data_IF_175023583447
#
_entry.id   IF_175023583447
#
_cell.length_a   1.000
_cell.length_b   1.000
_cell.length_c   1.000
_cell.angle_alpha   90.00
_cell.angle_beta   90.00
_cell.angle_gamma   90.00
#
_symmetry.space_group_name_H-M   'P 1'
#
loop_
_entity.id
_entity.type
_entity.pdbx_description
1 polymer ?
#
# COMPACT_ATOMS: atom_id res chain seq x y z
N UNK A 1 -73.53 21.40 3.93
CA UNK A 1 -74.97 21.12 3.11
C UNK A 1 -73.99 21.27 1.59
N UNK A 2 -74.57 19.82 0.96
CA UNK A 2 -73.55 19.50 -0.34
C UNK A 2 -72.17 19.58 -0.35
N UNK A 3 -71.62 18.34 -0.60
CA UNK A 3 -71.74 16.98 -1.14
C UNK A 3 -71.53 17.39 -2.50
N UNK A 4 -70.20 16.41 -3.30
CA UNK A 4 -69.78 16.12 -4.52
C UNK A 4 -69.42 14.82 -4.29
N UNK A 5 -69.73 13.36 -4.74
CA UNK A 5 -69.22 12.34 -4.66
C UNK A 5 -69.08 12.45 -6.30
N UNK A 6 -67.93 11.60 -6.81
CA UNK A 6 -67.87 10.77 -8.01
C UNK A 6 -66.77 9.37 -7.92
N UNK A 7 -67.31 8.70 -7.93
CA UNK A 7 -66.69 6.87 -8.15
C UNK A 7 -66.60 6.78 -9.53
N UNK A 8 -65.69 5.70 -10.26
CA UNK A 8 -65.25 4.53 -9.79
C UNK A 8 -64.06 3.98 -10.30
N UNK A 9 -63.35 3.22 -10.03
CA UNK A 9 -63.56 1.82 -9.42
C UNK A 9 -62.14 1.16 -9.50
N UNK A 10 -61.55 0.02 -9.21
CA UNK A 10 -60.42 -0.46 -8.58
C UNK A 10 -59.82 -1.29 -9.47
N UNK A 11 -58.42 -1.26 -9.73
CA UNK A 11 -57.24 -1.79 -9.89
C UNK A 11 -56.15 -2.69 -9.12
N UNK A 12 -56.32 -4.25 -9.68
CA UNK A 12 -56.38 -5.27 -9.06
C UNK A 12 -53.97 -5.51 -9.10
N UNK A 13 -54.06 -5.88 -8.06
CA UNK A 13 -53.64 -6.72 -7.03
C UNK A 13 -51.79 -7.10 -7.88
N UNK A 14 -50.85 -6.77 -7.30
CA UNK A 14 -49.42 -7.35 -7.10
C UNK A 14 -48.65 -7.48 -5.78
N UNK A 15 -49.35 -6.91 -4.58
CA UNK A 15 -48.55 -6.75 -3.60
C UNK A 15 -48.83 -8.38 -2.67
N UNK A 16 -49.40 -8.81 -2.89
CA UNK A 16 -49.66 -10.50 -2.47
C UNK A 16 -49.01 -11.75 -2.61
N UNK A 17 -48.21 -12.09 -3.80
CA UNK A 17 -47.10 -12.74 -4.44
C UNK A 17 -46.21 -12.59 -3.32
N UNK A 18 -45.22 -11.54 -2.94
CA UNK A 18 -44.06 -11.40 -2.27
C UNK A 18 -44.03 -11.87 -0.67
N UNK A 19 -45.08 -11.86 -0.54
CA UNK A 19 -45.22 -11.40 0.63
C UNK A 19 -45.73 -13.16 1.40
N UNK A 20 -46.06 -14.10 0.55
CA UNK A 20 -46.29 -15.75 1.02
C UNK A 20 -44.86 -16.81 1.00
N UNK A 21 -44.72 -16.06 -0.18
CA UNK A 21 -43.06 -17.06 -0.72
C UNK A 21 -42.37 -16.76 0.84
N UNK A 22 -41.87 -15.36 1.02
CA UNK A 22 -40.94 -15.23 2.59
C UNK A 22 -41.59 -16.22 3.63
N UNK A 23 -42.55 -16.14 3.82
CA UNK A 23 -43.43 -17.53 5.38
C UNK A 23 -43.04 -18.68 5.42
N UNK A 24 -43.19 -18.96 3.93
CA UNK A 24 -42.78 -20.42 3.29
C UNK A 24 -41.46 -20.77 3.43
N UNK A 25 -40.48 -20.12 3.00
CA UNK A 25 -38.89 -20.26 3.21
C UNK A 25 -38.75 -20.00 5.14
N UNK A 26 -39.34 -19.37 5.94
CA UNK A 26 -38.63 -18.98 6.98
C UNK A 26 -39.43 -20.57 7.87
N UNK A 27 -40.72 -20.76 7.32
CA UNK A 27 -41.03 -22.26 8.16
C UNK A 27 -40.55 -23.65 7.76
N UNK A 28 -39.91 -23.57 6.40
CA UNK A 28 -39.28 -24.88 6.18
C UNK A 28 -37.72 -24.48 7.02
N UNK A 29 -37.56 -23.37 7.38
CA UNK A 29 -36.25 -23.76 7.96
C UNK A 29 -36.03 -24.04 9.42
N UNK A 30 -37.27 -23.89 10.16
CA UNK A 30 -37.45 -23.82 11.14
C UNK A 30 -37.86 -25.40 12.48
N UNK A 31 -38.24 -26.56 11.00
CA UNK A 31 -39.13 -27.99 11.12
C UNK A 31 -37.80 -29.13 11.08
N UNK A 32 -36.39 -29.04 11.29
CA UNK A 32 -35.74 -30.07 11.06
C UNK A 32 -35.16 -30.13 12.30
N UNK A 33 -34.79 -28.99 13.45
CA UNK A 33 -34.10 -29.02 14.00
C UNK A 33 -34.96 -29.72 15.93
N UNK A 34 -35.67 -31.02 15.61
CA UNK A 34 -35.71 -31.67 17.07
C UNK A 34 -35.62 -33.45 16.96
N UNK A 35 -34.61 -34.09 17.06
CA UNK A 35 -34.93 -35.04 17.60
C UNK A 35 -33.76 -35.93 17.49
N UNK A 36 -33.30 -35.72 18.85
CA UNK A 36 -32.21 -35.80 19.75
C UNK A 36 -32.23 -37.48 20.81
N UNK A 37 -31.67 -37.93 19.05
CA UNK A 37 -31.37 -39.78 19.80
C UNK A 37 -29.97 -39.69 19.75
N UNK A 38 -29.38 -40.31 21.27
CA UNK A 38 -28.37 -40.22 21.77
C UNK A 38 -27.31 -41.28 21.11
N UNK A 39 -26.06 -40.61 20.62
CA UNK A 39 -24.65 -41.43 20.05
C UNK A 39 -23.54 -40.54 20.30
N UNK A 40 -22.74 -41.46 20.69
CA UNK A 40 -21.46 -41.57 21.45
C UNK A 40 -20.02 -40.39 21.11
N UNK A 41 -19.46 -40.27 21.66
CA UNK A 41 -18.61 -38.79 21.31
C UNK A 41 -17.05 -38.91 20.68
N UNK A 42 -17.56 -39.30 19.32
CA UNK A 42 -16.49 -39.68 18.83
C UNK A 42 -16.39 -38.69 17.83
N UNK A 43 -17.70 -37.99 16.96
CA UNK A 43 -18.28 -37.80 16.18
C UNK A 43 -18.22 -35.78 16.03
N UNK A 44 -18.43 -35.26 16.96
CA UNK A 44 -17.99 -33.86 17.50
C UNK A 44 -17.03 -32.92 16.21
N UNK A 45 -16.03 -33.61 16.74
CA UNK A 45 -14.59 -32.31 15.84
C UNK A 45 -14.74 -32.61 14.23
N UNK A 46 -14.67 -33.64 13.48
CA UNK A 46 -15.20 -33.52 12.37
C UNK A 46 -16.49 -32.87 11.44
N UNK A 47 -17.56 -32.85 12.01
CA UNK A 47 -18.46 -31.88 12.17
C UNK A 47 -18.13 -30.00 12.14
N UNK A 48 -17.57 -29.87 13.33
CA UNK A 48 -16.79 -28.69 13.34
C UNK A 48 -16.07 -28.37 12.32
N UNK A 49 -15.23 -29.19 11.98
CA UNK A 49 -13.78 -28.63 10.69
C UNK A 49 -14.69 -28.37 9.64
N UNK A 50 -16.02 -29.59 9.45
CA UNK A 50 -16.63 -29.24 8.72
C UNK A 50 -17.41 -28.25 8.28
N UNK A 51 -17.71 -27.49 9.04
CA UNK A 51 -18.37 -26.40 9.30
C UNK A 51 -17.81 -25.15 9.13
N UNK A 52 -16.45 -25.45 9.77
CA UNK A 52 -15.29 -24.26 9.40
C UNK A 52 -14.69 -24.25 7.96
N UNK A 53 -14.57 -25.29 7.13
CA UNK A 53 -14.70 -24.96 5.89
C UNK A 53 -15.11 -24.70 5.13
N UNK A 54 -16.59 -25.12 5.27
CA UNK A 54 -17.57 -24.55 4.53
C UNK A 54 -17.73 -22.82 4.85
N UNK A 55 -17.87 -22.38 5.50
CA UNK A 55 -17.63 -21.20 6.15
C UNK A 55 -15.97 -20.36 5.53
N UNK A 56 -15.76 -20.96 5.58
CA UNK A 56 -13.98 -20.57 5.23
C UNK A 56 -14.36 -20.51 3.20
N UNK A 57 -15.07 -21.02 2.59
CA UNK A 57 -15.36 -21.32 1.15
C UNK A 57 -16.72 -20.41 0.75
N UNK A 58 -17.54 -19.78 1.99
CA UNK A 58 -17.91 -19.01 2.12
C UNK A 58 -17.48 -17.54 2.05
N UNK A 59 -16.73 -17.44 2.57
CA UNK A 59 -15.80 -16.41 2.42
C UNK A 59 -15.05 -16.34 0.96
N UNK A 60 -14.44 -17.45 0.82
CA UNK A 60 -13.75 -16.95 -0.60
C UNK A 60 -14.67 -16.76 -2.00
N UNK A 61 -15.53 -17.09 -1.57
CA UNK A 61 -16.71 -17.31 -2.50
C UNK A 61 -17.33 -15.59 -2.90
N UNK A 62 -17.78 -14.71 -1.59
CA UNK A 62 -17.95 -13.36 -1.25
C UNK A 62 -16.80 -12.86 -1.44
N UNK A 63 -15.51 -13.09 -0.90
CA UNK A 63 -14.08 -12.65 -1.54
C UNK A 63 -14.13 -11.97 -3.78
N UNK A 64 -14.88 -13.38 -4.06
CA UNK A 64 -14.06 -13.22 -5.45
C UNK A 64 -15.52 -12.80 -5.81
N UNK A 65 -16.91 -12.64 -4.77
CA UNK A 65 -17.98 -11.62 -5.59
C UNK A 65 -17.78 -10.35 -5.53
N UNK A 66 -17.04 -10.03 -4.25
CA UNK A 66 -16.83 -8.52 -4.42
C UNK A 66 -15.61 -7.85 -5.16
N UNK A 67 -14.59 -8.97 -5.84
CA UNK A 67 -13.41 -8.66 -6.38
C UNK A 67 -13.95 -8.59 -7.75
N UNK A 68 -15.04 -9.79 -7.97
CA UNK A 68 -15.73 -9.47 -9.61
C UNK A 68 -16.87 -7.97 -9.96
N UNK A 69 -17.67 -7.99 -8.68
CA UNK A 69 -18.95 -6.53 -8.17
C UNK A 69 -17.69 -5.02 -8.46
N UNK A 70 -16.50 -5.41 -8.12
CA UNK A 70 -15.47 -3.75 -7.82
C UNK A 70 -15.12 -3.90 -9.95
N UNK A 71 -15.00 -5.18 -10.29
CA UNK A 71 -14.42 -4.97 -11.68
C UNK A 71 -15.35 -4.73 -12.65
N UNK A 72 -16.44 -5.08 -12.34
CA UNK A 72 -17.66 -4.48 -13.45
C UNK A 72 -18.38 -3.39 -12.81
N UNK A 73 -17.74 -2.82 -11.77
CA UNK A 73 -18.29 -1.18 -11.59
C UNK A 73 -17.01 -0.62 -12.04
N UNK A 74 -15.92 -1.02 -12.25
CA UNK A 74 -14.35 -0.14 -12.78
C UNK A 74 -14.86 -0.49 -14.43
N UNK A 75 -15.48 -1.67 -15.34
CA UNK A 75 -15.97 -1.43 -16.14
C UNK A 75 -16.89 -1.10 -16.83
N UNK A 76 -18.46 -1.07 -15.74
CA UNK A 76 -19.12 0.07 -16.45
C UNK A 76 -18.36 1.59 -16.34
N UNK A 77 -18.03 2.01 -15.35
CA UNK A 77 -17.22 3.36 -15.33
C UNK A 77 -16.78 3.67 -16.65
N UNK A 78 -15.68 2.80 -17.11
CA UNK A 78 -15.49 2.59 -18.31
C UNK A 78 -16.10 2.57 -19.83
N UNK A 79 -17.31 2.30 -19.08
CA UNK A 79 -17.91 1.75 -20.61
C UNK A 79 -18.48 3.08 -20.78
N UNK A 80 -19.12 3.64 -19.22
CA UNK A 80 -19.45 5.11 -19.62
C UNK A 80 -18.89 6.06 -20.18
N UNK A 81 -17.61 5.96 -19.78
CA UNK A 81 -16.44 6.87 -20.37
C UNK A 81 -16.76 6.63 -21.82
N UNK A 82 -16.80 5.78 -22.32
CA UNK A 82 -16.82 4.95 -23.91
C UNK A 82 -18.42 5.32 -24.50
N UNK A 83 -19.22 5.65 -23.85
CA UNK A 83 -20.56 6.00 -24.78
C UNK A 83 -20.52 7.61 -24.86
N UNK A 84 -20.03 8.16 -24.14
CA UNK A 84 -19.96 9.87 -24.01
C UNK A 84 -19.19 10.31 -25.45
N UNK A 85 -18.58 9.56 -25.92
CA UNK A 85 -17.22 9.84 -26.84
C UNK A 85 -17.81 10.23 -28.46
N UNK A 86 -19.02 9.87 -28.58
CA UNK A 86 -19.59 9.22 -30.02
C UNK A 86 -20.57 10.86 -30.22
N UNK A 87 -20.44 12.20 -29.61
CA UNK A 87 -21.36 13.33 -29.71
C UNK A 87 -20.58 14.54 -29.94
N UNK A 88 -19.76 14.99 -30.46
CA UNK A 88 -19.36 15.89 -31.59
C UNK A 88 -17.90 17.05 -31.08
N UNK A 89 -17.49 17.36 -31.97
CA UNK A 89 -15.97 18.10 -32.05
C UNK A 89 -16.23 19.54 -31.16
N UNK A 90 -15.23 19.70 -30.76
CA UNK A 90 -14.06 21.16 -30.31
C UNK A 90 -14.10 21.36 -28.77
N UNK A 91 -12.89 21.57 -28.55
CA UNK A 91 -12.08 22.53 -27.95
C UNK A 91 -11.72 21.55 -26.33
N UNK A 92 -10.41 21.22 -26.43
CA UNK A 92 -9.69 20.35 -25.33
C UNK A 92 -9.70 21.07 -23.93
N UNK A 93 -10.73 20.86 -22.91
CA UNK A 93 -10.59 20.94 -21.97
C UNK A 93 -10.90 20.09 -20.44
N UNK A 94 -10.34 19.46 -20.42
CA UNK A 94 -10.46 18.27 -19.60
C UNK A 94 -11.55 17.92 -18.62
N UNK A 95 -12.40 17.17 -18.35
CA UNK A 95 -13.36 17.03 -17.55
C UNK A 95 -13.05 16.99 -16.10
N UNK A 96 -13.84 18.11 -15.52
CA UNK A 96 -14.34 17.84 -13.97
C UNK A 96 -13.45 16.46 -12.81
N UNK A 97 -12.63 16.22 -13.28
CA UNK A 97 -11.76 15.88 -11.97
C UNK A 97 -10.69 16.52 -11.74
N UNK A 98 -10.64 17.27 -10.66
CA UNK A 98 -9.41 18.04 -10.21
C UNK A 98 -8.00 17.73 -10.89
N UNK A 99 -7.11 18.41 -11.44
CA UNK A 99 -5.76 18.05 -12.31
C UNK A 99 -4.91 17.23 -10.98
N UNK A 100 -4.60 16.33 -10.99
CA UNK A 100 -3.71 16.12 -9.57
C UNK A 100 -2.32 16.42 -9.61
N UNK A 101 -1.98 16.55 -8.40
CA UNK A 101 -0.60 17.65 -7.91
C UNK A 101 0.51 17.02 -8.52
N UNK A 102 0.62 17.71 -9.86
CA UNK A 102 1.59 17.32 -10.34
C UNK A 102 3.34 17.37 -8.94
N UNK A 103 4.27 16.85 -9.37
CA UNK A 103 5.07 16.46 -8.39
C UNK A 103 6.55 15.83 -8.95
N UNK A 104 7.61 16.11 -8.68
CA UNK A 104 8.89 15.04 -8.86
C UNK A 104 9.22 13.95 -8.46
N UNK A 105 9.13 13.49 -6.96
CA UNK A 105 9.01 11.95 -6.40
C UNK A 105 7.68 12.42 -4.90
N UNK A 106 7.07 11.38 -4.73
CA UNK A 106 6.10 11.15 -3.53
C UNK A 106 7.02 9.90 -2.92
N UNK A 107 7.41 10.39 -1.51
CA UNK A 107 8.00 8.93 -1.12
C UNK A 107 6.54 9.00 0.27
N UNK A 108 6.91 7.66 0.41
CA UNK A 108 5.87 6.92 1.58
C UNK A 108 6.86 6.26 2.70
N UNK A 109 6.95 6.79 3.77
CA UNK A 109 7.70 6.32 5.00
C UNK A 109 6.91 5.56 5.68
N UNK A 110 7.17 4.02 5.50
CA UNK A 110 6.40 3.30 6.06
C UNK A 110 6.39 3.25 7.44
N UNK A 111 5.33 3.39 8.71
CA UNK A 111 5.47 3.56 9.60
C UNK A 111 4.17 2.89 10.43
N UNK A 112 4.42 2.31 11.69
CA UNK A 112 3.08 1.71 12.12
C UNK A 112 2.92 2.92 13.54
N UNK A 113 1.83 2.31 14.10
CA UNK A 113 0.70 2.71 15.43
C UNK A 113 1.85 3.19 16.87
N UNK A 114 2.96 1.75 16.48
CA UNK A 114 3.83 2.07 17.68
C UNK A 114 5.19 2.47 17.49
N UNK A 115 5.16 3.17 16.22
CA UNK A 115 6.19 3.79 15.97
C UNK A 115 6.34 5.55 16.36
N UNK A 116 5.61 6.00 17.41
CA UNK A 116 5.70 7.28 17.36
C UNK A 116 7.25 7.77 17.26
N UNK A 117 8.04 7.50 18.95
CA UNK A 117 9.48 8.14 18.45
C UNK A 117 10.12 7.81 17.53
N UNK A 118 10.10 6.57 16.85
CA UNK A 118 10.53 6.58 15.04
C UNK A 118 10.45 7.92 14.14
N UNK A 119 8.68 8.20 13.99
CA UNK A 119 8.69 9.11 13.45
C UNK A 119 9.03 10.41 13.57
N UNK A 120 8.90 10.89 15.65
CA UNK A 120 9.85 11.83 15.78
C UNK A 120 11.31 11.82 15.29
N UNK A 121 11.73 10.92 15.50
CA UNK A 121 13.65 10.87 15.19
C UNK A 121 14.02 11.56 13.43
N UNK A 122 12.87 11.10 12.90
CA UNK A 122 12.84 11.04 11.16
C UNK A 122 12.85 12.93 10.90
N UNK A 123 12.03 13.17 11.93
CA UNK A 123 11.31 14.74 12.07
C UNK A 123 12.51 15.30 12.35
N UNK A 124 13.05 15.25 13.85
CA UNK A 124 14.01 15.54 14.37
C UNK A 124 15.16 15.53 13.15
N UNK A 125 15.28 14.81 11.72
CA UNK A 125 16.65 14.33 11.53
C UNK A 125 16.45 15.13 9.70
N UNK A 126 16.14 13.86 8.93
CA UNK A 126 16.30 14.20 7.48
C UNK A 126 14.85 14.81 7.05
N UNK A 127 13.44 14.51 7.80
CA UNK A 127 12.33 15.35 6.78
C UNK A 127 12.70 16.23 7.42
N UNK A 128 12.25 17.12 6.80
CA UNK A 128 11.51 19.09 6.93
C UNK A 128 10.47 18.74 7.57
N UNK A 129 10.08 20.05 8.24
CA UNK A 129 8.45 19.81 9.02
C UNK A 129 8.44 21.00 8.68
N UNK A 130 6.63 21.20 8.87
CA UNK A 130 6.13 22.71 8.77
C UNK A 130 6.16 23.68 7.43
N UNK A 131 6.65 24.84 7.92
CA UNK A 131 6.75 25.34 6.48
C UNK A 131 7.99 24.81 5.26
N UNK A 132 9.05 24.25 5.79
CA UNK A 132 9.66 23.97 5.09
C UNK A 132 9.51 22.61 4.36
N UNK A 133 8.70 21.48 4.88
CA UNK A 133 7.67 20.71 3.99
C UNK A 133 7.21 21.04 3.26
N UNK A 134 6.53 22.47 3.51
CA UNK A 134 5.88 22.97 2.15
C UNK A 134 6.41 23.36 1.72
N UNK A 135 7.72 24.38 1.82
CA UNK A 135 8.58 24.90 0.54
C UNK A 135 9.26 23.56 -0.29
N UNK A 136 9.46 22.47 0.33
CA UNK A 136 10.06 21.45 -0.30
C UNK A 136 9.24 20.90 -0.99
N UNK A 137 7.81 20.58 -1.27
CA UNK A 137 6.63 20.43 -1.88
C UNK A 137 6.37 21.35 -3.13
N UNK A 138 6.58 22.25 -2.73
CA UNK A 138 5.91 23.53 -3.77
C UNK A 138 7.39 23.97 -4.33
N UNK A 139 8.18 23.93 -4.27
CA UNK A 139 9.45 24.16 -4.88
C UNK A 139 10.17 23.46 -5.78
N UNK A 140 10.34 22.21 -5.08
CA UNK A 140 10.99 21.33 -5.88
C UNK A 140 9.92 19.62 -6.29
N UNK A 141 8.66 20.09 -5.86
CA UNK A 141 8.33 18.64 -6.41
C UNK A 141 8.47 17.96 -5.37
N UNK A 142 8.94 17.54 -4.04
CA UNK A 142 8.93 16.48 -3.59
C UNK A 142 8.07 16.54 -2.33
N UNK A 143 7.39 15.46 -2.29
CA UNK A 143 6.34 15.21 -1.42
C UNK A 143 6.70 14.17 -0.55
N UNK A 144 6.25 14.64 1.17
CA UNK A 144 7.16 13.47 1.89
C UNK A 144 6.16 12.96 2.44
N UNK A 145 5.66 11.69 3.30
CA UNK A 145 4.43 11.50 4.22
C UNK A 145 4.92 10.39 4.93
N UNK A 146 4.33 10.07 6.22
CA UNK A 146 4.12 9.33 6.78
C UNK A 146 2.92 8.18 6.22
N UNK A 147 3.35 6.80 6.00
CA UNK A 147 2.46 5.83 4.85
C UNK A 147 1.63 5.67 6.67
N UNK A 148 0.35 5.50 6.58
CA UNK A 148 -0.05 4.41 7.92
C UNK A 148 -1.75 4.44 7.48
N UNK A 149 -1.78 2.91 8.00
CA UNK A 149 -3.66 2.43 7.71
C UNK A 149 -4.12 3.35 9.03
N UNK A 150 -5.59 2.50 9.02
CA UNK A 150 -6.20 2.80 10.45
C UNK A 150 -6.34 1.37 11.45
N UNK A 151 -7.17 1.59 12.59
CA UNK A 151 -7.14 0.22 13.70
C UNK A 151 -8.11 -0.34 12.83
N UNK A 152 -8.30 -1.47 12.98
CA UNK A 152 -9.44 -2.59 13.08
C UNK A 152 -10.69 -2.35 13.98
N UNK A 153 -10.44 -1.31 14.48
CA UNK A 153 -11.84 -0.84 15.07
C UNK A 153 -11.59 0.15 15.12
N UNK A 154 -12.83 0.93 14.33
CA UNK A 154 -13.11 2.69 14.29
C UNK A 154 -13.40 3.72 15.32
N UNK A 155 -12.25 4.56 15.44
CA UNK A 155 -12.35 5.24 16.33
C UNK A 155 -11.58 4.94 18.11
N UNK A 156 -10.32 3.94 17.83
CA UNK A 156 -9.77 3.81 18.73
C UNK A 156 -8.83 4.53 19.23
N UNK A 157 -8.39 4.26 20.44
CA UNK A 157 -7.69 5.58 21.40
C UNK A 157 -6.24 5.54 20.28
N UNK A 158 -5.63 4.89 19.41
CA UNK A 158 -4.77 4.56 18.27
C UNK A 158 -4.93 5.33 17.34
N UNK A 159 -5.96 5.75 16.73
CA UNK A 159 -6.83 6.25 15.86
C UNK A 159 -6.61 7.80 16.29
N UNK A 160 -7.14 7.80 17.44
CA UNK A 160 -7.22 9.31 18.30
C UNK A 160 -6.10 9.81 18.22
N UNK A 161 -4.86 9.13 18.72
CA UNK A 161 -3.61 9.56 18.95
C UNK A 161 -2.58 9.75 17.94
N UNK A 162 -3.10 9.20 16.40
CA UNK A 162 -2.77 9.54 15.11
C UNK A 162 -3.40 10.97 14.52
N UNK A 163 -4.62 11.17 15.02
CA UNK A 163 -5.15 12.67 14.88
C UNK A 163 -4.65 13.57 15.19
N UNK A 164 -4.21 13.18 16.72
CA UNK A 164 -4.29 14.25 17.47
C UNK A 164 -2.43 14.66 16.81
N UNK A 165 -1.63 13.52 16.14
CA UNK A 165 -0.54 13.88 15.64
C UNK A 165 -0.25 14.58 14.21
N UNK A 166 -1.58 14.07 14.18
CA UNK A 166 -1.51 15.03 12.30
C UNK A 166 -1.99 16.65 12.43
N UNK A 167 -3.34 16.46 13.33
CA UNK A 167 -3.25 18.20 13.93
C UNK A 167 -2.16 18.92 14.02
N UNK A 168 -1.32 17.95 14.39
CA UNK A 168 0.03 18.99 14.57
C UNK A 168 1.03 19.34 13.85
N UNK A 169 1.27 17.90 12.94
CA UNK A 169 2.24 17.76 11.96
C UNK A 169 2.11 17.96 10.73
N UNK A 170 0.40 17.68 10.11
CA UNK A 170 0.23 17.78 9.11
C UNK A 170 0.62 16.52 7.51
N UNK A 171 1.81 15.25 7.88
CA UNK A 171 2.41 14.90 7.47
C UNK A 171 2.25 13.23 7.45
N UNK A 172 0.90 13.19 7.14
CA UNK A 172 0.12 11.44 7.13
C UNK A 172 -0.15 11.49 5.49
N UNK A 173 -0.08 10.22 5.56
CA UNK A 173 -0.81 9.72 4.40
C UNK A 173 -1.76 8.62 4.67
N UNK A 174 -3.02 8.93 5.44
CA UNK A 174 -3.51 7.89 5.68
C UNK A 174 -4.47 6.93 4.36
N UNK A 175 -4.11 5.68 4.61
CA UNK A 175 -4.26 5.08 3.99
C UNK A 175 -5.64 4.34 4.41
N UNK A 176 -6.59 3.74 3.33
CA UNK A 176 -7.80 2.33 3.44
C UNK A 176 -7.17 1.46 3.80
N UNK A 177 -6.57 1.01 4.60
CA UNK A 177 -6.21 0.11 5.10
C UNK A 177 -5.90 -0.62 6.62
N UNK A 178 -6.64 -1.72 7.05
CA UNK A 178 -6.11 -2.03 8.36
C UNK A 178 -4.91 -2.67 8.71
N UNK A 179 -4.47 -1.70 9.60
CA UNK A 179 -2.85 -2.14 10.12
C UNK A 179 -2.48 -3.59 10.91
N UNK A 180 -2.01 -3.91 10.23
CA UNK A 180 -1.36 -5.66 10.84
C UNK A 180 0.03 -6.09 10.88
N UNK A 181 0.48 -7.48 11.37
CA UNK A 181 1.66 -7.35 11.69
C UNK A 181 2.26 -8.45 10.23
N UNK A 182 1.46 -8.78 9.29
CA UNK A 182 1.32 -9.15 8.12
C UNK A 182 1.04 -8.76 7.01
N UNK A 183 0.56 -7.37 6.92
CA UNK A 183 -0.18 -6.63 6.13
C UNK A 183 1.15 -5.89 5.06
N UNK A 184 2.40 -6.00 5.42
CA UNK A 184 3.13 -4.95 4.60
C UNK A 184 3.09 -4.83 3.01
N UNK A 185 2.97 -5.96 2.75
CA UNK A 185 2.77 -6.11 1.20
C UNK A 185 1.32 -5.57 0.51
N UNK A 186 0.15 -5.69 1.68
CA UNK A 186 -0.59 -5.13 1.26
C UNK A 186 -0.72 -3.79 1.25
N UNK A 187 -0.26 -3.05 2.32
CA UNK A 187 -0.11 -1.54 2.59
C UNK A 187 1.26 -1.35 1.39
N UNK A 188 1.64 -1.76 0.88
CA UNK A 188 2.81 -1.45 -0.10
C UNK A 188 1.45 -0.81 -1.41
N UNK A 189 1.20 -1.57 -1.72
CA UNK A 189 0.59 -1.65 -2.52
C UNK A 189 -0.52 -0.84 -2.47
N UNK A 190 -1.29 -1.28 -1.28
CA UNK A 190 -2.34 0.76 -1.58
C UNK A 190 -1.34 1.96 -1.15
N UNK A 191 -0.28 2.07 -0.88
CA UNK A 191 0.38 2.85 -1.20
C UNK A 191 0.53 3.99 -2.59
N UNK A 192 1.05 3.08 -3.01
CA UNK A 192 0.84 3.23 -4.72
C UNK A 192 -0.06 3.50 -5.17
N UNK A 193 -1.06 2.89 -5.23
CA UNK A 193 -2.37 3.04 -5.65
C UNK A 193 -3.02 4.64 -5.32
N UNK A 194 -2.81 4.50 -3.79
CA UNK A 194 -3.23 6.13 -3.33
C UNK A 194 -2.29 7.15 -3.93
N UNK A 195 -1.48 7.32 -3.89
CA UNK A 195 -0.20 8.00 -4.32
C UNK A 195 -0.43 8.48 -5.75
N UNK A 196 -0.61 7.75 -6.58
CA UNK A 196 -0.75 7.89 -8.00
C UNK A 196 -2.41 8.19 -8.39
N UNK A 197 -3.11 7.89 -7.55
CA UNK A 197 -4.44 8.89 -7.35
C UNK A 197 -4.44 10.23 -6.96
N UNK A 198 -3.71 10.70 -6.27
CA UNK A 198 -3.18 12.12 -5.55
C UNK A 198 -2.55 12.88 -5.66
N UNK A 199 -1.08 12.10 -6.72
CA UNK A 199 -0.54 13.02 -7.29
C UNK A 199 0.01 12.18 -8.38
N UNK A 200 0.45 13.17 -9.58
CA UNK A 200 1.08 12.57 -10.79
C UNK A 200 2.52 13.12 -10.58
N UNK A 201 3.34 11.91 -10.28
CA UNK A 201 4.87 12.29 -9.70
C UNK A 201 5.73 11.69 -10.66
N UNK A 202 6.89 11.58 -11.22
CA UNK A 202 7.81 10.91 -12.04
C UNK A 202 8.15 9.55 -11.17
N UNK A 203 8.34 10.12 -10.06
CA UNK A 203 8.76 8.67 -9.18
C UNK A 203 8.16 8.56 -8.00
N UNK A 204 7.97 7.19 -7.26
CA UNK A 204 6.91 6.69 -6.28
C UNK A 204 8.16 6.35 -5.43
N UNK A 205 8.28 6.83 -4.00
CA UNK A 205 9.45 5.71 -3.13
C UNK A 205 8.45 5.52 -1.98
N UNK A 206 9.24 4.44 -1.57
CA UNK A 206 8.72 3.42 -0.79
C UNK A 206 10.12 3.78 0.33
N UNK A 207 10.13 4.26 1.19
CA UNK A 207 11.11 3.74 2.96
C UNK A 207 10.70 3.65 3.78
N UNK A 208 11.43 3.17 4.66
CA UNK A 208 10.96 2.49 5.92
C UNK A 208 11.06 3.45 7.17
N UNK A 209 10.60 3.67 8.57
CA UNK A 209 10.75 4.23 9.46
C UNK A 209 11.95 4.66 10.56
N UNK A 210 13.06 3.60 10.38
CA UNK A 210 14.21 3.02 10.84
C UNK A 210 15.35 3.31 9.50
N UNK A 211 15.33 4.17 8.63
CA UNK A 211 16.38 3.89 7.66
C UNK A 211 16.63 5.50 7.32
N UNK A 212 17.83 6.24 7.69
CA UNK A 212 18.36 7.64 7.31
C UNK A 212 18.49 7.91 5.59
N UNK A 213 18.00 8.96 5.12
CA UNK A 213 18.24 9.46 3.91
C UNK A 213 18.72 10.70 3.75
N UNK A 214 19.32 10.79 2.51
CA UNK A 214 19.64 12.39 1.97
C UNK A 214 19.13 12.74 1.07
N UNK A 215 17.83 13.30 1.12
CA UNK A 215 17.11 13.62 -0.08
C UNK A 215 17.42 14.34 -1.20
N UNK A 216 18.01 15.66 -1.07
CA UNK A 216 19.23 16.19 -2.42
C UNK A 216 19.71 15.06 -3.33
N UNK A 217 20.72 14.02 -2.79
CA UNK A 217 21.36 13.37 -3.02
C UNK A 217 20.52 11.90 -3.59
N UNK A 218 19.28 11.48 -3.13
CA UNK A 218 18.18 10.59 -3.70
C UNK A 218 17.40 11.61 -4.74
N UNK A 219 16.72 12.93 -4.90
CA UNK A 219 16.34 13.24 -5.94
C UNK A 219 17.12 13.38 -7.17
N UNK A 220 18.36 14.15 -6.72
CA UNK A 220 19.35 14.14 -7.96
C UNK A 220 19.55 12.71 -8.32
N UNK A 221 20.09 11.74 -8.47
CA UNK A 221 20.05 10.51 -8.83
C UNK A 221 18.72 10.51 -9.32
N UNK A 222 17.28 10.28 -9.03
CA UNK A 222 16.20 9.35 -9.76
C UNK A 222 15.94 10.61 -11.07
N UNK A 223 16.41 11.78 -10.49
CA UNK A 223 16.25 12.79 -11.61
C UNK A 223 17.49 12.60 -13.32
N UNK A 224 18.74 11.81 -12.75
CA UNK A 224 18.99 11.24 -13.98
C UNK A 224 18.40 10.16 -14.98
N UNK A 225 17.62 9.17 -14.22
CA UNK A 225 16.43 8.11 -14.74
C UNK A 225 15.28 8.78 -15.32
N UNK A 226 14.91 10.31 -15.12
CA UNK A 226 13.45 10.61 -15.22
C UNK A 226 13.18 10.48 -16.77
N UNK A 227 13.93 10.48 -17.88
CA UNK A 227 13.45 9.77 -18.94
C UNK A 227 13.13 8.49 -19.79
N UNK A 228 13.38 7.65 -18.73
CA UNK A 228 13.75 6.20 -18.96
C UNK A 228 12.14 6.04 -18.44
N UNK A 229 11.71 5.02 -19.57
CA UNK A 229 10.76 3.91 -18.61
C UNK A 229 10.38 3.15 -18.19
N UNK A 230 9.72 2.95 -17.14
CA UNK A 230 9.76 1.18 -16.73
C UNK A 230 10.96 1.21 -15.72
N UNK A 231 11.36 2.32 -14.92
CA UNK A 231 12.73 2.30 -14.03
C UNK A 231 12.22 1.75 -12.46
N UNK A 232 12.71 0.81 -12.15
CA UNK A 232 13.03 0.03 -10.71
C UNK A 232 14.21 -0.23 -10.34
N UNK A 233 14.39 0.79 -9.35
CA UNK A 233 15.49 1.78 -8.82
C UNK A 233 16.01 1.34 -6.99
N UNK A 234 16.74 0.82 -6.68
CA UNK A 234 17.10 0.22 -5.47
C UNK A 234 18.71 -0.29 -5.15
N UNK A 235 19.00 -0.98 -3.78
CA UNK A 235 20.12 -1.59 -3.94
C UNK A 235 19.08 -3.18 -4.04
N UNK A 236 19.59 -3.77 -5.25
CA UNK A 236 19.14 -5.01 -5.62
C UNK A 236 20.24 -5.98 -5.26
N UNK A 237 19.40 -6.90 -5.14
CA UNK A 237 19.87 -8.32 -4.12
C UNK A 237 19.18 -9.31 -4.60
N UNK A 238 19.66 -10.77 -4.61
CA UNK A 238 18.89 -11.95 -4.57
C UNK A 238 19.80 -13.15 -2.92
N UNK A 239 18.59 -13.27 -2.56
CA UNK A 239 18.86 -14.03 -1.65
C UNK A 239 18.21 -15.57 -1.63
N UNK A 240 18.38 -16.24 -0.56
CA UNK A 240 18.16 -17.93 -0.24
C UNK A 240 16.32 -17.52 -0.18
N UNK A 241 15.81 -18.38 -0.34
CA UNK A 241 13.87 -18.04 -0.24
C UNK A 241 13.90 -19.18 1.55
N UNK A 242 13.23 -18.04 2.14
CA UNK A 242 13.28 -18.70 3.31
C UNK A 242 12.20 -19.61 3.68
N UNK A 243 12.43 -20.57 3.25
CA UNK A 243 11.67 -22.18 3.39
C UNK A 243 11.78 -22.20 4.83
N UNK A 244 12.42 -21.93 6.02
CA UNK A 244 12.26 -22.95 7.26
C UNK A 244 10.96 -22.09 7.72
N UNK A 245 10.04 -22.48 8.44
CA UNK A 245 8.97 -22.00 9.62
C UNK A 245 9.42 -21.42 10.85
N UNK A 246 10.33 -21.67 10.77
CA UNK A 246 11.43 -21.18 12.13
C UNK A 246 11.61 -19.31 12.06
N UNK A 247 11.46 -19.06 11.05
CA UNK A 247 12.29 -17.69 10.38
C UNK A 247 11.66 -16.51 10.36
N UNK A 248 11.46 -15.69 10.96
CA UNK A 248 11.03 -13.83 10.90
C UNK A 248 9.62 -13.97 9.95
N UNK A 249 10.86 -14.08 8.71
CA UNK A 249 9.67 -14.13 7.18
C UNK A 249 10.10 -15.43 6.11
N UNK A 250 9.53 -16.36 7.04
CA UNK A 250 9.21 -17.54 6.22
C UNK A 250 7.83 -17.36 5.22
N UNK A 251 8.41 -17.55 4.29
CA UNK A 251 7.77 -17.76 2.51
C UNK A 251 6.33 -19.28 2.65
N UNK A 252 5.36 -19.10 3.58
CA UNK A 252 4.64 -20.39 2.71
C UNK A 252 4.45 -21.02 1.73
N UNK A 253 4.53 -20.35 1.09
CA UNK A 253 4.22 -20.57 -0.75
C UNK A 253 5.60 -20.57 -1.34
N UNK A 254 7.11 -20.94 -0.74
CA UNK A 254 8.58 -20.81 -1.22
C UNK A 254 8.77 -21.84 -2.41
N UNK A 255 7.72 -22.75 -2.39
CA UNK A 255 7.69 -24.07 -3.73
C UNK A 255 7.31 -23.16 -4.81
N UNK A 256 7.01 -21.90 -4.71
CA UNK A 256 6.95 -21.25 -6.19
C UNK A 256 7.97 -20.43 -6.84
N UNK A 257 8.46 -20.80 -6.13
CA UNK A 257 10.59 -19.92 -6.32
C UNK A 257 10.95 -21.16 -6.85
N UNK A 258 10.99 -22.55 -6.96
CA UNK A 258 11.42 -23.44 -7.89
C UNK A 258 11.97 -24.50 -6.50
N UNK A 259 13.11 -25.30 -6.88
CA UNK A 259 13.61 -26.16 -6.02
C UNK A 259 14.35 -25.51 -4.71
N UNK A 260 14.97 -26.47 -3.90
CA UNK A 260 15.37 -26.40 -2.70
C UNK A 260 17.18 -25.67 -2.70
N UNK A 261 17.41 -24.59 -2.53
CA UNK A 261 18.00 -23.78 -2.77
C UNK A 261 18.12 -22.73 -3.55
N UNK A 262 17.07 -22.34 -4.29
CA UNK A 262 16.53 -21.34 -4.75
C UNK A 262 16.77 -20.23 -4.10
N UNK A 263 17.42 -19.05 -4.98
CA UNK A 263 17.18 -17.87 -4.48
C UNK A 263 15.91 -16.95 -5.38
N UNK A 264 15.40 -16.30 -4.19
CA UNK A 264 14.46 -14.96 -4.91
C UNK A 264 15.00 -14.44 -6.37
N UNK A 265 14.35 -14.05 -7.12
CA UNK A 265 14.60 -13.39 -8.36
C UNK A 265 15.22 -11.85 -7.86
N UNK A 266 16.18 -10.96 -8.58
CA UNK A 266 16.80 -10.22 -8.11
C UNK A 266 15.32 -8.96 -8.34
N UNK A 267 15.43 -8.28 -6.95
CA UNK A 267 14.79 -7.50 -6.33
C UNK A 267 15.68 -6.29 -5.63
N UNK A 268 14.82 -5.31 -5.14
CA UNK A 268 15.84 -3.96 -4.54
C UNK A 268 15.33 -4.41 -2.52
N UNK A 269 16.33 -4.12 -2.39
CA UNK A 269 15.91 -4.11 -0.27
C UNK A 269 14.80 -3.38 -0.04
N UNK A 270 14.45 -3.99 1.00
CA UNK A 270 12.43 -3.44 1.38
C UNK A 270 12.96 -1.55 2.48
N UNK A 271 14.30 -1.87 2.66
CA UNK A 271 14.51 -0.49 3.19
C UNK A 271 14.60 0.42 3.12
N UNK A 272 14.92 0.60 1.28
CA UNK A 272 14.13 1.68 0.28
C UNK A 272 14.35 1.59 -0.97
N UNK A 273 13.37 1.76 -2.05
CA UNK A 273 13.41 1.27 -3.37
C UNK A 273 12.24 3.14 -3.81
N UNK A 274 12.70 2.63 -5.39
CA UNK A 274 12.18 3.81 -6.07
C UNK A 274 11.25 3.33 -7.58
N UNK A 275 9.99 3.85 -7.78
CA UNK A 275 9.56 2.84 -9.02
C UNK A 275 9.07 4.42 -9.80
N UNK A 276 9.27 4.00 -11.24
CA UNK A 276 8.36 5.34 -12.34
C UNK A 276 7.67 4.95 -12.17
N UNK A 277 6.48 6.44 -12.61
CA UNK A 277 5.36 6.48 -12.99
C UNK A 277 4.33 5.19 -13.54
N UNK A 278 5.17 4.76 -14.83
CA UNK A 278 4.14 3.19 -15.02
C UNK A 278 4.16 2.41 -14.57
N UNK A 279 5.30 2.34 -13.28
CA UNK A 279 5.45 0.89 -13.03
C UNK A 279 4.26 0.96 -11.41
N UNK A 280 4.70 2.33 -11.27
CA UNK A 280 3.13 2.98 -10.39
C UNK A 280 1.65 2.95 -10.28
N UNK A 281 1.68 3.26 -11.79
CA UNK A 281 0.51 3.15 -12.46
C UNK A 281 -0.23 1.46 -12.95
N UNK A 282 0.71 0.47 -12.94
CA UNK A 282 0.73 -0.76 -13.19
C UNK A 282 0.53 -1.47 -11.91
N UNK A 283 0.95 -0.97 -10.86
CA UNK A 283 0.43 -1.72 -9.23
C UNK A 283 -0.99 -0.91 -9.17
N UNK A 284 -1.57 0.39 -9.36
CA UNK A 284 -2.58 0.58 -9.20
C UNK A 284 -3.52 0.12 -10.14
N UNK A 285 -3.50 -0.22 -11.33
CA UNK A 285 -4.66 -1.33 -12.70
C UNK A 285 -4.36 -2.43 -11.63
N UNK A 286 -3.50 -3.08 -12.06
CA UNK A 286 -3.54 -4.06 -11.41
C UNK A 286 -3.78 -5.14 -10.23
N UNK A 287 -4.27 -4.18 -9.16
CA UNK A 287 -4.08 -4.25 -7.50
C UNK A 287 -4.45 -5.58 -7.33
N UNK A 288 -5.82 -5.83 -7.79
CA UNK A 288 -6.62 -7.38 -6.89
C UNK A 288 -6.06 -8.52 -7.94
N UNK A 289 -5.05 -8.63 -8.86
CA UNK A 289 -4.67 -9.33 -9.22
C UNK A 289 -3.03 -9.78 -8.84
N UNK A 290 -2.52 -8.63 -8.01
CA UNK A 290 -1.17 -8.76 -7.56
C UNK A 290 -0.66 -9.30 -6.36
N UNK A 291 -0.06 -10.64 -6.50
CA UNK A 291 -0.02 -11.41 -5.12
C UNK A 291 1.09 -10.92 -4.43
N UNK A 292 0.87 -11.45 -2.93
CA UNK A 292 1.71 -10.87 -1.85
C UNK A 292 1.95 -12.09 -1.48
N UNK A 293 3.33 -11.74 -1.50
CA UNK A 293 4.52 -12.77 -0.67
C UNK A 293 4.45 -12.54 0.76
N UNK A 294 5.02 -13.41 1.72
CA UNK A 294 5.52 -12.86 3.04
C UNK A 294 6.55 -11.85 3.59
N UNK A 295 7.57 -11.47 2.32
CA UNK A 295 8.54 -10.75 2.57
C UNK A 295 7.65 -9.37 1.23
N UNK A 296 7.52 -8.12 2.05
CA UNK A 296 7.26 -6.96 1.26
C UNK A 296 7.96 -6.93 -0.21
N UNK A 297 9.21 -6.85 -0.17
CA UNK A 297 10.01 -6.06 -1.31
C UNK A 297 10.14 -7.50 -2.13
N UNK A 298 10.18 -8.88 -1.66
CA UNK A 298 9.79 -10.05 -2.85
C UNK A 298 8.43 -9.75 -3.38
N UNK A 299 7.81 -8.99 -2.86
CA UNK A 299 6.22 -8.91 -3.52
C UNK A 299 6.11 -7.58 -4.45
N UNK A 300 6.48 -6.67 -3.97
CA UNK A 300 6.78 -5.54 -4.96
C UNK A 300 8.04 -6.34 -6.29
N UNK A 301 9.23 -6.96 -5.77
CA UNK A 301 10.07 -7.59 -7.06
C UNK A 301 9.35 -8.73 -8.37
N UNK A 302 8.30 -9.32 -7.61
CA UNK A 302 7.38 -10.12 -8.10
C UNK A 302 6.45 -9.86 -8.95
N UNK A 303 5.89 -8.53 -8.94
CA UNK A 303 4.88 -7.86 -9.58
C UNK A 303 5.58 -7.05 -11.25
N UNK A 304 7.07 -6.96 -11.13
CA UNK A 304 7.98 -6.54 -12.06
C UNK A 304 8.43 -7.41 -13.27
N UNK A 305 8.94 -9.03 -12.46
CA UNK A 305 9.56 -10.12 -13.18
C UNK A 305 9.20 -10.23 -14.89
N UNK A 306 7.85 -10.26 -15.23
CA UNK A 306 7.64 -10.26 -16.23
C UNK A 306 6.87 -9.07 -17.36
N UNK A 307 7.73 -7.74 -16.68
CA UNK A 307 7.41 -6.98 -17.19
C UNK A 307 8.68 -6.85 -18.00
N UNK A 308 9.27 -5.86 -18.98
CA UNK A 308 10.02 -4.93 -19.76
C UNK A 308 10.80 -3.74 -18.91
N UNK A 309 10.97 -4.79 -17.25
CA UNK A 309 11.67 -3.12 -16.03
C UNK A 309 13.07 -2.95 -16.38
N UNK A 310 13.29 -1.77 -16.42
CA UNK A 310 14.66 -1.39 -16.42
C UNK A 310 15.41 -1.24 -15.08
N UNK A 311 15.83 -2.59 -14.45
CA UNK A 311 16.40 -2.65 -12.90
C UNK A 311 17.82 -2.28 -12.77
N UNK A 312 17.60 -1.31 -11.65
CA UNK A 312 18.64 0.00 -11.41
C UNK A 312 19.38 -0.62 -10.03
N UNK A 313 20.27 -1.10 -10.04
CA UNK A 313 21.31 -1.62 -8.85
C UNK A 313 22.67 -0.61 -8.46
N UNK A 314 21.50 0.65 -7.38
CA UNK A 314 22.20 1.63 -6.62
C UNK A 314 22.83 1.28 -5.74
N UNK A 315 23.84 1.21 -5.07
CA UNK A 315 24.65 0.62 -4.29
C UNK A 315 24.61 1.95 -3.16
N UNK A 316 24.22 3.12 -3.84
CA UNK A 316 24.45 4.21 -2.55
C UNK A 316 23.10 4.61 -1.69
N UNK A 317 22.03 3.56 -2.23
CA UNK A 317 20.92 2.86 -1.63
C UNK A 317 20.86 2.15 -0.19
N UNK A 318 22.10 1.53 0.05
CA UNK A 318 22.12 0.43 1.07
C UNK A 318 23.43 0.69 1.68
N UNK A 319 24.03 1.89 1.71
CA UNK A 319 25.48 1.94 2.74
C UNK A 319 24.53 1.43 4.47
N UNK A 320 25.81 0.94 4.73
CA UNK A 320 26.34 1.26 6.13
C UNK A 320 25.99 2.30 7.34
N UNK A 321 25.62 1.95 8.87
CA UNK A 321 25.63 3.10 9.09
C UNK A 321 27.02 3.30 9.53
N UNK A 322 27.49 4.52 10.12
CA UNK A 322 29.28 5.03 10.58
C UNK A 322 29.59 3.72 10.87
N UNK A 323 30.93 3.48 10.50
CA UNK A 323 31.92 4.01 9.60
C UNK A 323 31.54 4.65 8.45
N UNK A 324 31.03 3.55 7.79
CA UNK A 324 30.56 3.14 6.47
C UNK A 324 30.22 4.17 5.74
N UNK A 325 29.00 4.77 5.82
CA UNK A 325 28.64 6.03 5.01
C UNK A 325 29.40 7.28 5.22
N UNK A 326 30.08 7.40 6.31
CA UNK A 326 30.98 8.31 6.38
C UNK A 326 32.32 8.39 5.51
N UNK A 327 32.83 7.13 5.79
CA UNK A 327 33.91 7.24 4.63
C UNK A 327 33.45 7.15 3.29
N UNK A 328 32.57 7.02 2.74
CA UNK A 328 32.05 7.23 1.76
C UNK A 328 31.74 8.01 1.20
N UNK A 329 31.13 9.28 2.08
CA UNK A 329 30.92 10.69 2.19
C UNK A 329 32.35 11.22 1.62
N UNK A 330 33.23 10.83 2.74
CA UNK A 330 34.48 11.50 2.39
C UNK A 330 35.24 11.37 0.87
N UNK A 331 34.75 9.90 0.45
CA UNK A 331 35.67 9.51 -0.78
C UNK A 331 34.24 9.53 -1.66
N UNK A 332 33.61 11.30 -1.69
CA UNK A 332 32.93 11.99 -2.89
C UNK A 332 31.61 11.03 -3.63
N UNK A 333 31.24 9.68 -3.16
CA UNK A 333 30.72 8.29 -2.58
C UNK A 333 29.28 8.77 -1.43
N UNK A 334 28.48 9.95 -1.54
CA UNK A 334 27.69 10.50 -0.51
C UNK A 334 26.45 9.18 -0.72
N UNK A 335 26.04 8.59 0.21
CA UNK A 335 25.30 7.52 0.33
C UNK A 335 23.49 8.08 0.38
N UNK A 336 22.58 7.48 -0.22
CA UNK A 336 21.00 8.02 -0.70
C UNK A 336 20.83 7.55 0.68
N UNK A 337 21.46 6.46 1.49
CA UNK A 337 20.54 6.08 2.18
C UNK A 337 21.50 5.01 3.39
N UNK A 338 21.61 4.94 4.78
CA UNK A 338 21.81 4.39 5.49
C UNK A 338 21.48 3.69 6.47
N UNK A 339 21.33 2.21 6.74
CA UNK A 339 20.83 1.85 7.21
C UNK A 339 21.85 0.12 7.72
N UNK A 340 21.63 -0.64 8.91
CA UNK A 340 21.99 -1.86 9.38
C UNK A 340 21.59 -2.71 8.96
N UNK A 341 21.78 -3.98 8.29
CA UNK A 341 22.10 -4.73 7.76
C UNK A 341 21.32 -6.45 8.78
N UNK A 342 21.67 -6.08 9.81
CA UNK A 342 21.99 -7.07 11.20
C UNK A 342 20.32 -6.70 11.90
N UNK A 343 19.45 -5.32 11.47
CA UNK A 343 18.45 -5.39 12.24
C UNK A 343 17.47 -4.91 11.26
N UNK A 344 18.02 -4.92 9.87
CA UNK A 344 17.25 -4.20 8.26
C UNK A 344 16.68 -2.94 8.76
N UNK A 345 17.81 -1.94 9.22
CA UNK A 345 17.17 -0.81 9.75
C UNK A 345 18.74 -0.45 10.29
N UNK A 346 18.18 0.99 10.95
CA UNK A 346 19.01 1.68 11.94
C UNK A 346 18.62 0.86 13.14
N UNK A 347 19.73 0.17 13.53
CA UNK A 347 19.57 -0.33 14.87
C UNK A 347 19.60 0.32 16.10
N UNK A 348 18.57 0.37 17.38
CA UNK A 348 17.86 1.54 18.01
C UNK A 348 17.72 2.54 17.27
N UNK A 349 17.22 2.83 16.09
CA UNK A 349 16.69 3.87 15.48
C UNK A 349 16.42 5.37 16.14
N UNK A 350 15.54 5.33 17.16
CA UNK A 350 15.29 6.24 17.96
C UNK A 350 16.54 7.21 18.79
N UNK A 351 17.14 6.24 19.31
CA UNK A 351 18.38 6.77 20.08
C UNK A 351 19.21 6.95 18.74
N UNK A 352 19.64 6.11 18.07
CA UNK A 352 21.08 6.04 16.72
C UNK A 352 20.48 7.29 15.35
N UNK A 353 19.29 7.81 14.84
CA UNK A 353 18.98 8.25 13.71
C UNK A 353 19.73 9.92 13.85
N UNK A 354 19.78 10.05 14.70
CA UNK A 354 20.54 11.60 14.77
C UNK A 354 21.76 11.59 14.71
N UNK A 355 22.64 10.90 15.49
CA UNK A 355 24.08 10.15 15.09
C UNK A 355 24.12 9.96 13.97
N UNK A 356 23.63 8.93 13.25
CA UNK A 356 23.73 8.86 11.81
C UNK A 356 23.77 9.97 11.06
N UNK A 357 22.98 10.81 11.15
CA UNK A 357 22.61 12.12 10.71
C UNK A 357 23.79 12.88 10.47
N UNK A 358 24.31 13.18 11.87
CA UNK A 358 24.95 14.45 11.72
C UNK A 358 26.38 13.74 11.08
N UNK A 359 26.68 12.45 10.64
CA UNK A 359 27.66 12.04 10.36
C UNK A 359 27.95 11.73 9.35
N UNK A 360 26.27 11.09 8.51
CA UNK A 360 26.39 10.76 6.79
C UNK A 360 25.10 11.81 6.37
N UNK A 361 24.55 12.69 7.00
CA UNK A 361 23.80 13.72 6.13
C UNK A 361 24.80 14.52 5.44
N UNK A 362 23.94 14.80 4.55
CA UNK A 362 24.30 15.41 3.05
C UNK A 362 24.44 16.86 4.23
N UNK A 363 24.78 18.07 3.43
CA UNK A 363 24.15 19.50 3.65
C UNK A 363 23.54 20.07 3.34
N UNK A 364 22.72 21.01 4.24
CA UNK A 364 21.26 21.55 3.63
C UNK A 364 21.42 22.13 2.45
N UNK A 365 22.21 22.94 1.73
CA UNK A 365 22.06 23.28 0.39
C UNK A 365 22.09 21.99 -0.26
N UNK A 366 22.39 20.56 -0.10
CA UNK A 366 22.15 19.98 -1.24
C UNK A 366 21.11 19.67 -2.32
N UNK A 367 19.85 19.74 -0.92
CA UNK A 367 18.55 19.53 -1.19
C UNK A 367 18.11 20.60 -1.97
N UNK A 368 18.00 21.91 -1.58
CA UNK A 368 17.54 22.76 -2.21
C UNK A 368 18.87 23.38 -4.08
N UNK A 369 19.75 23.37 -3.88
CA UNK A 369 20.61 23.27 -5.05
C UNK A 369 20.72 21.79 -5.94
N UNK A 370 20.31 20.86 -5.46
CA UNK A 370 19.76 19.45 -6.51
C UNK A 370 18.80 20.63 -7.95
N UNK A 371 19.09 20.28 -9.21
CA UNK A 371 18.47 20.58 -10.05
C UNK A 371 17.48 18.97 -10.42
N UNK A 372 16.42 19.69 -10.68
CA UNK A 372 15.54 18.13 -10.56
C UNK A 372 14.31 18.66 -12.05
#
# INVERSE_FOLDING_TARGET
MVFTNKYWGPLESNNQLITQQRRDQELQIVSEDCSTRKKKAGDRDNDVMNEVYKTHEAIQSLDKSISMLQMELSASRNAQEQQKTDGSSTTSEADGVPPRKKAFMVIGINTAFSSRKRRDSVRETWMPQGEQLRKLEKEKGIVVRFMIGHSATSNSILDRALDSEEAQHQDFLRLEHVEGYHELSAKTKIFFATAIAKWDADFYVKVDDDVHVNLGTLAATLARHRSKPRVYIGCMKSGPVLSQKNVKYHEPEYWKFGEEGNKYFRHATGQIYAISKDLATYISINQPILHKYANEDVSLGSWFIGLEVEHIDERNMCCGTPPDCEWKAQAGNVCIASFDWSCSGICKSVEKMKFVHDQCGEGEEALWNALL
#
